data_IF_638447989609
#
_entry.id   IF_638447989609
#
_cell.length_a   1.000
_cell.length_b   1.000
_cell.length_c   1.000
_cell.angle_alpha   90.00
_cell.angle_beta   90.00
_cell.angle_gamma   90.00
#
_symmetry.space_group_name_H-M   'P 1'
#
loop_
_entity.id
_entity.type
_entity.pdbx_description
1 polymer ?
#
# COMPACT_ATOMS: atom_id res chain seq x y z
N UNK A 1 -15.86 -24.11 16.94
CA UNK A 1 -16.19 -22.88 17.04
C UNK A 1 -16.94 -22.64 18.17
N UNK A 2 -17.49 -23.71 19.11
CA UNK A 2 -18.17 -23.37 20.38
C UNK A 2 -17.61 -22.50 21.82
N UNK A 3 -15.91 -23.76 21.58
CA UNK A 3 -15.29 -22.88 22.60
C UNK A 3 -14.06 -21.41 22.81
N UNK A 4 -14.69 -21.27 20.95
CA UNK A 4 -14.30 -19.93 20.72
C UNK A 4 -15.08 -18.44 20.85
N UNK A 5 -16.56 -18.97 21.19
CA UNK A 5 -17.41 -17.82 20.96
C UNK A 5 -17.77 -17.30 22.54
N UNK A 6 -17.15 -15.81 22.20
CA UNK A 6 -17.25 -15.23 23.49
C UNK A 6 -17.71 -13.50 22.80
N UNK A 7 -18.13 -12.80 24.39
CA UNK A 7 -18.19 -11.44 23.70
C UNK A 7 -17.12 -10.56 23.55
N UNK A 8 -16.15 -10.32 22.45
CA UNK A 8 -15.04 -9.65 22.14
C UNK A 8 -15.09 -8.36 22.13
N UNK A 9 -16.22 -7.63 22.43
CA UNK A 9 -16.17 -6.32 22.92
C UNK A 9 -15.38 -5.81 24.04
N UNK A 10 -16.31 -6.89 25.48
CA UNK A 10 -15.65 -6.59 26.83
C UNK A 10 -13.96 -7.22 26.93
N UNK A 11 -13.45 -7.94 26.16
CA UNK A 11 -12.55 -8.74 25.91
C UNK A 11 -11.28 -7.44 25.90
N UNK A 12 -11.72 -7.15 24.58
CA UNK A 12 -10.93 -6.11 24.12
C UNK A 12 -10.91 -4.55 24.77
N UNK A 13 -11.91 -4.26 25.13
CA UNK A 13 -12.27 -3.70 25.91
C UNK A 13 -11.30 -3.46 27.39
N UNK A 14 -11.35 -4.61 28.08
CA UNK A 14 -10.72 -5.18 29.20
C UNK A 14 -9.06 -5.09 28.99
N UNK A 15 -8.52 -5.49 27.32
CA UNK A 15 -7.14 -5.70 27.15
C UNK A 15 -6.77 -3.54 27.10
N UNK A 16 -7.41 -2.71 26.82
CA UNK A 16 -6.77 -1.67 26.44
C UNK A 16 -6.75 -1.03 27.42
N UNK A 17 -7.89 -1.12 28.77
CA UNK A 17 -7.83 -0.80 30.00
C UNK A 17 -7.12 -1.06 30.75
N UNK A 18 -6.38 -2.09 30.45
CA UNK A 18 -4.96 -2.34 32.02
C UNK A 18 -3.98 -2.65 30.54
N UNK A 19 -3.94 -1.43 29.53
CA UNK A 19 -2.66 -0.78 28.78
C UNK A 19 -1.70 -2.25 28.38
N UNK A 20 -3.07 -3.08 27.98
CA UNK A 20 -2.11 -4.04 26.79
C UNK A 20 -1.33 -3.74 25.44
N UNK A 21 -1.15 -3.81 25.16
CA UNK A 21 -0.68 -3.93 23.41
C UNK A 21 -2.02 -4.99 23.14
N UNK A 22 -2.85 -4.09 21.78
CA UNK A 22 -3.65 -4.60 20.91
C UNK A 22 -3.24 -4.27 19.82
N UNK A 23 -3.09 -5.11 18.47
CA UNK A 23 -3.24 -4.76 17.57
C UNK A 23 -4.55 -5.14 16.58
N UNK A 24 -4.63 -4.54 15.58
CA UNK A 24 -5.55 -4.31 14.39
C UNK A 24 -5.26 -4.91 13.31
N UNK A 25 -5.54 -6.12 12.96
CA UNK A 25 -4.79 -6.58 11.17
C UNK A 25 -6.02 -6.20 10.34
N UNK A 26 -5.98 -5.23 9.68
CA UNK A 26 -6.40 -4.70 8.59
C UNK A 26 -6.37 -5.62 7.51
N UNK A 27 -7.79 -6.42 6.41
CA UNK A 27 -7.63 -7.20 5.37
C UNK A 27 -8.03 -5.99 4.36
N UNK A 28 -7.69 -6.42 3.27
CA UNK A 28 -7.84 -5.78 2.02
C UNK A 28 -7.00 -4.40 2.67
N UNK A 29 -7.31 -3.49 0.93
CA UNK A 29 -6.43 -2.24 1.16
C UNK A 29 -7.55 -1.30 1.17
N UNK A 30 -7.79 0.04 1.27
CA UNK A 30 -8.52 1.57 1.41
C UNK A 30 -9.19 1.27 -0.14
N UNK A 31 -7.98 1.16 -1.03
CA UNK A 31 -9.04 1.56 -2.74
C UNK A 31 -10.02 0.21 -3.08
N UNK A 32 -10.04 -0.76 -1.63
CA UNK A 32 -11.09 -1.79 -2.21
C UNK A 32 -12.35 -1.62 -0.47
N UNK A 33 -12.04 -0.15 0.07
CA UNK A 33 -13.19 -0.19 0.53
C UNK A 33 -14.24 0.17 0.39
N UNK A 34 -15.56 0.25 0.61
CA UNK A 34 -16.79 0.18 0.25
C UNK A 34 -17.27 1.66 -0.56
N UNK A 35 -16.94 2.71 0.11
CA UNK A 35 -16.79 4.06 0.66
C UNK A 35 -15.63 4.65 0.11
N UNK A 36 -14.49 4.52 0.26
CA UNK A 36 -13.35 4.90 -0.08
C UNK A 36 -12.71 4.26 -0.84
N UNK A 37 -13.19 3.26 -1.94
CA UNK A 37 -12.21 2.53 -2.64
C UNK A 37 -12.75 2.82 -4.69
N UNK A 38 -12.43 1.86 -5.20
CA UNK A 38 -12.68 2.34 -6.88
C UNK A 38 -14.85 1.29 -6.61
N UNK A 39 -15.44 1.56 -6.60
CA UNK A 39 -16.34 1.57 -6.44
C UNK A 39 -17.01 1.82 -7.89
N UNK A 40 -17.67 0.52 -8.44
CA UNK A 40 -18.41 -0.89 -7.79
C UNK A 40 -17.67 -1.54 -7.42
N UNK A 41 -15.68 -1.63 -7.79
CA UNK A 41 -14.92 -2.08 -8.00
C UNK A 41 -14.11 -2.67 -6.95
N UNK A 42 -15.16 -2.94 -5.43
CA UNK A 42 -14.50 -2.84 -4.18
C UNK A 42 -15.06 -4.04 -3.68
N UNK A 43 -14.69 -4.09 -2.24
CA UNK A 43 -15.43 -5.33 -1.24
C UNK A 43 -16.45 -4.53 -0.80
N UNK A 44 -17.68 -5.37 -0.18
CA UNK A 44 -18.90 -5.31 0.33
C UNK A 44 -18.25 -4.89 2.14
N UNK A 45 -16.93 -4.29 2.69
CA UNK A 45 -16.54 -3.94 4.08
C UNK A 45 -15.74 -2.81 4.31
N UNK A 46 -15.69 -2.14 5.24
CA UNK A 46 -14.62 -0.92 5.14
C UNK A 46 -13.11 -1.44 5.38
N UNK A 47 -12.38 -1.33 4.66
CA UNK A 47 -10.88 -1.23 5.24
C UNK A 47 -10.01 -0.15 4.94
N UNK A 48 -10.71 0.86 6.05
CA UNK A 48 -9.87 1.73 6.54
C UNK A 48 -10.03 1.91 7.98
N UNK A 49 -8.79 2.49 8.68
CA UNK A 49 -8.52 2.72 10.41
C UNK A 49 -10.43 2.54 10.88
N UNK A 50 -10.65 3.81 10.53
CA UNK A 50 -11.96 4.24 10.65
C UNK A 50 -13.37 2.42 10.86
N UNK A 51 -13.17 1.58 10.16
CA UNK A 51 -13.73 0.50 9.77
C UNK A 51 -13.19 -0.38 10.73
N UNK A 52 -11.85 -0.42 10.71
CA UNK A 52 -11.15 -1.33 12.04
C UNK A 52 -11.70 -0.77 13.34
N UNK A 53 -11.72 0.11 13.68
CA UNK A 53 -12.06 0.73 14.93
C UNK A 53 -13.71 0.63 15.71
N UNK A 54 -14.83 0.54 14.11
CA UNK A 54 -15.85 0.19 14.21
C UNK A 54 -16.09 -0.92 14.57
N UNK A 55 -15.23 -2.33 13.97
CA UNK A 55 -15.30 -3.84 14.21
C UNK A 55 -14.63 -4.22 15.29
N UNK A 56 -13.63 -3.59 16.00
CA UNK A 56 -13.11 -4.10 17.20
C UNK A 56 -13.79 -3.13 18.38
N UNK A 57 -14.70 -2.19 18.53
CA UNK A 57 -15.51 -0.97 19.39
C UNK A 57 -14.30 -0.46 20.08
N UNK A 58 -13.07 -0.31 19.46
CA UNK A 58 -12.21 0.25 20.03
C UNK A 58 -12.77 2.39 19.60
N UNK A 59 -13.17 2.71 20.76
CA UNK A 59 -12.94 3.68 20.73
C UNK A 59 -12.44 4.87 19.98
N UNK A 60 -12.63 6.12 19.05
CA UNK A 60 -11.56 6.71 18.06
C UNK A 60 -10.34 7.07 18.86
N UNK A 61 -10.41 8.08 20.33
CA UNK A 61 -9.57 8.67 20.84
C UNK A 61 -8.47 7.42 21.96
N UNK A 62 -9.05 6.23 21.28
CA UNK A 62 -7.97 4.87 22.08
C UNK A 62 -7.02 4.58 21.09
N UNK A 63 -7.11 5.00 19.67
CA UNK A 63 -6.14 4.61 18.76
C UNK A 63 -4.64 5.26 18.97
N UNK A 64 -3.58 5.30 19.07
CA UNK A 64 -2.48 5.45 19.14
C UNK A 64 -1.58 5.23 18.04
N UNK A 65 -1.58 4.28 17.04
CA UNK A 65 -0.69 4.39 15.87
C UNK A 65 -0.84 3.68 15.03
N UNK A 66 -1.56 4.34 13.93
CA UNK A 66 -1.89 3.43 12.32
C UNK A 66 -0.57 3.17 11.61
N UNK A 67 -0.21 2.27 11.33
CA UNK A 67 0.72 2.53 9.66
C UNK A 67 0.01 1.18 8.35
N UNK A 68 0.24 2.28 7.72
CA UNK A 68 -0.24 2.10 6.34
C UNK A 68 1.19 1.05 5.59
N UNK A 69 0.46 0.43 5.22
CA UNK A 69 1.34 -0.86 4.12
C UNK A 69 1.29 -1.00 2.86
N UNK A 70 2.26 -0.34 2.19
CA UNK A 70 2.28 0.37 0.61
C UNK A 70 3.31 -1.08 0.34
N UNK A 71 3.23 -1.73 -0.99
CA UNK A 71 3.89 -2.03 -1.79
C UNK A 71 4.65 -1.00 -2.72
N UNK A 72 5.84 -1.70 -2.94
CA UNK A 72 6.86 -0.27 -3.67
C UNK A 72 6.29 -0.13 -4.94
N UNK A 73 5.68 -1.09 -5.94
CA UNK A 73 4.95 -0.83 -7.17
C UNK A 73 3.27 -1.37 -6.29
N UNK A 74 2.03 -0.78 -7.63
CA UNK A 74 0.84 -1.79 -7.40
C UNK A 74 0.67 -2.83 -8.12
N UNK A 75 -0.56 -3.56 -7.37
CA UNK A 75 -1.25 -4.54 -7.93
C UNK A 75 -2.18 -4.42 -7.64
N UNK A 76 -3.14 -5.07 -8.53
CA UNK A 76 -4.85 -5.12 -8.50
C UNK A 76 -4.67 -6.78 -8.87
N UNK A 77 -6.08 -7.76 -8.02
CA UNK A 77 -6.67 -8.55 -8.51
C UNK A 77 -8.29 -7.86 -8.54
N UNK A 78 -8.82 -8.95 -9.80
CA UNK A 78 -9.85 -7.96 -10.38
C UNK A 78 -10.37 -7.33 -11.43
N UNK A 79 -11.42 -6.42 -11.60
CA UNK A 79 -11.45 -5.67 -12.96
C UNK A 79 -11.47 -3.90 -12.23
N UNK A 80 -11.73 -3.06 -12.54
CA UNK A 80 -11.94 -1.61 -12.24
C UNK A 80 -10.58 -0.78 -12.95
N UNK A 81 -10.96 0.16 -12.42
CA UNK A 81 -10.25 1.35 -13.35
C UNK A 81 -8.21 0.86 -12.41
N UNK A 82 -7.13 0.84 -13.21
CA UNK A 82 -5.57 1.33 -12.86
C UNK A 82 -4.89 2.06 -13.09
N UNK A 83 -5.13 3.49 -13.20
CA UNK A 83 -4.36 4.16 -13.55
C UNK A 83 -2.21 3.62 -14.11
N UNK A 84 -2.16 3.19 -13.28
CA UNK A 84 -0.58 3.03 -13.77
C UNK A 84 -0.36 1.62 -13.94
N UNK A 85 -1.13 0.24 -14.71
CA UNK A 85 -1.60 -0.19 -15.05
C UNK A 85 -0.50 -0.50 -16.38
N UNK A 86 0.77 -1.47 -16.21
CA UNK A 86 1.67 -1.69 -17.24
C UNK A 86 1.02 -3.19 -18.11
N UNK A 87 1.73 -2.65 -19.18
CA UNK A 87 1.18 -3.95 -20.30
C UNK A 87 2.14 -4.43 -21.32
N UNK A 88 3.75 -3.94 -20.28
CA UNK A 88 4.58 -4.15 -21.43
C UNK A 88 5.70 -5.05 -20.36
N UNK A 89 7.12 -5.32 -21.06
CA UNK A 89 7.33 -6.42 -20.78
C UNK A 89 8.01 -6.25 -19.06
N UNK A 90 7.72 -4.74 -18.51
CA UNK A 90 8.31 -4.81 -17.40
C UNK A 90 7.25 -5.34 -16.59
N UNK A 91 5.93 -4.95 -16.33
CA UNK A 91 4.38 -5.71 -16.72
C UNK A 91 4.95 -7.37 -15.87
N UNK A 92 5.25 -7.37 -16.76
CA UNK A 92 5.61 -9.51 -17.14
C UNK A 92 7.03 -9.41 -15.92
N UNK A 93 8.39 -8.86 -16.00
CA UNK A 93 8.85 -8.37 -14.80
C UNK A 93 8.84 -8.03 -13.64
N UNK A 94 7.85 -7.38 -13.32
CA UNK A 94 7.59 -6.96 -11.79
C UNK A 94 6.36 -8.47 -11.55
N UNK A 95 5.67 -8.83 -12.72
CA UNK A 95 4.54 -9.96 -11.99
C UNK A 95 5.29 -11.42 -10.94
N UNK A 96 6.56 -12.01 -12.61
CA UNK A 96 7.43 -13.04 -12.21
C UNK A 96 8.20 -12.75 -10.92
N UNK A 97 9.01 -11.57 -10.79
CA UNK A 97 9.81 -11.41 -9.42
C UNK A 97 9.05 -11.33 -8.00
N UNK A 98 8.11 -10.43 -8.23
CA UNK A 98 7.46 -10.19 -7.12
C UNK A 98 6.25 -11.82 -7.10
N UNK A 99 5.93 -12.53 -7.46
CA UNK A 99 5.19 -13.70 -7.83
C UNK A 99 3.20 -13.16 -7.53
N UNK A 100 3.60 -12.07 -8.48
CA UNK A 100 2.12 -11.32 -8.32
C UNK A 100 0.62 -11.99 -8.91
N UNK A 101 0.70 -13.44 -8.48
CA UNK A 101 -0.26 -14.75 -8.47
C UNK A 101 -1.19 -14.84 -7.55
N UNK A 102 -2.30 -15.24 -8.46
CA UNK A 102 -3.59 -15.45 -7.06
C UNK A 102 -3.01 -16.68 -6.25
N UNK A 103 -3.12 -16.87 -5.41
CA UNK A 103 -2.57 -18.08 -4.41
C UNK A 103 -2.88 -19.88 -4.55
N UNK A 104 -4.60 -19.31 -4.63
CA UNK A 104 -5.62 -20.39 -4.84
C UNK A 104 -5.83 -20.29 -6.34
N UNK A 105 -6.37 -19.52 -7.27
CA UNK A 105 -6.51 -19.54 -8.72
C UNK A 105 -5.03 -19.25 -9.78
N UNK A 106 -3.94 -19.39 -9.34
CA UNK A 106 -2.67 -19.17 -10.28
C UNK A 106 -2.82 -18.07 -11.34
N UNK A 107 -4.06 -17.37 -11.29
CA UNK A 107 -4.59 -16.28 -12.21
C UNK A 107 -2.81 -14.45 -12.00
N UNK A 108 -2.59 -14.36 -13.12
CA UNK A 108 -1.92 -13.21 -12.85
C UNK A 108 -2.70 -12.10 -12.56
N UNK A 109 -1.77 -11.28 -11.34
CA UNK A 109 -2.51 -10.21 -10.83
C UNK A 109 -2.11 -9.16 -11.95
N UNK A 110 -2.82 -8.11 -12.27
CA UNK A 110 -2.62 -6.75 -12.59
C UNK A 110 -1.26 -6.21 -12.18
N UNK A 111 -0.57 -5.50 -12.60
CA UNK A 111 0.35 -5.11 -11.93
C UNK A 111 0.70 -3.40 -12.76
N UNK A 112 1.18 -2.51 -11.37
CA UNK A 112 1.63 -1.53 -12.40
C UNK A 112 2.73 -0.14 -11.87
N UNK A 113 3.46 0.44 -12.03
CA UNK A 113 3.68 1.67 -10.98
C UNK A 113 3.45 2.26 -10.14
N UNK A 114 4.16 2.67 -8.77
CA UNK A 114 3.47 3.45 -7.88
C UNK A 114 2.67 4.72 -8.06
N UNK A 115 1.62 4.34 -7.34
CA UNK A 115 0.33 5.28 -7.64
C UNK A 115 0.49 6.91 -6.21
N UNK A 116 1.46 7.23 -6.33
CA UNK A 116 1.51 8.52 -5.00
C UNK A 116 -0.31 8.88 -4.76
N UNK A 117 -0.52 9.01 -6.10
CA UNK A 117 -2.05 9.86 -6.02
C UNK A 117 -3.01 9.22 -5.11
N UNK A 118 -3.17 7.79 -5.41
CA UNK A 118 -4.32 6.72 -5.00
C UNK A 118 -3.08 6.66 -3.38
N UNK A 119 -2.19 6.53 -3.17
CA UNK A 119 -0.99 6.13 -2.21
C UNK A 119 -1.60 7.79 -1.13
N UNK A 120 -1.02 8.65 -1.28
CA UNK A 120 -1.68 10.02 -0.75
C UNK A 120 -3.21 9.72 -0.03
N UNK A 121 -4.44 9.51 -1.41
CA UNK A 121 -5.31 9.48 -0.82
C UNK A 121 -5.65 8.78 0.25
N UNK A 122 -4.99 7.12 0.36
CA UNK A 122 -5.12 6.46 1.56
C UNK A 122 -4.53 6.48 2.74
N UNK A 123 -3.48 7.15 2.78
CA UNK A 123 -2.69 7.93 3.79
C UNK A 123 -3.74 9.02 4.63
N UNK A 124 -4.40 10.11 3.70
CA UNK A 124 -4.84 10.79 4.61
C UNK A 124 -6.00 10.18 5.01
N UNK A 125 -6.91 9.64 4.63
CA UNK A 125 -8.41 9.26 5.09
C UNK A 125 -7.96 8.13 6.15
N UNK A 126 -6.71 7.57 6.47
CA UNK A 126 -6.11 6.46 7.24
C UNK A 126 -5.62 7.28 8.17
N UNK A 127 -5.06 8.75 8.47
CA UNK A 127 -4.32 9.39 9.01
C UNK A 127 -2.91 8.57 9.84
N UNK A 128 -2.02 7.92 9.00
CA UNK A 128 -1.24 6.99 9.04
C UNK A 128 -0.07 7.82 9.95
N UNK A 129 0.24 7.32 10.58
CA UNK A 129 1.50 7.98 11.54
C UNK A 129 3.10 7.55 10.72
N UNK A 130 2.63 6.08 10.38
CA UNK A 130 3.75 6.27 9.47
C UNK A 130 3.48 4.84 8.66
N UNK A 131 4.43 4.73 7.44
CA UNK A 131 4.52 3.72 6.42
C UNK A 131 5.62 2.02 6.61
N UNK A 132 4.80 1.51 6.42
CA UNK A 132 5.60 -0.23 5.90
C UNK A 132 5.97 -0.29 4.30
N UNK A 133 6.99 0.41 3.71
CA UNK A 133 7.13 0.25 2.26
C UNK A 133 7.98 -1.24 2.21
N UNK A 134 7.02 -2.22 1.46
CA UNK A 134 6.87 -3.61 1.24
C UNK A 134 7.86 -3.90 -0.46
N UNK A 135 7.97 -4.94 -0.23
CA UNK A 135 8.80 -5.89 -1.84
C UNK A 135 9.34 -4.48 -2.53
N UNK A 136 10.45 -3.80 -1.97
CA UNK A 136 11.29 -3.01 -2.52
C UNK A 136 12.35 -3.75 -3.37
N UNK A 137 12.59 -4.78 -3.31
CA UNK A 137 13.43 -5.66 -3.60
C UNK A 137 13.22 -6.08 -5.15
N UNK A 138 11.96 -5.86 -5.19
CA UNK A 138 11.75 -6.68 -6.45
C UNK A 138 11.54 -5.53 -7.43
N UNK A 139 12.21 -4.12 -7.21
CA UNK A 139 12.40 -3.01 -7.86
C UNK A 139 14.11 -2.88 -8.40
N UNK A 140 14.95 -4.18 -7.47
CA UNK A 140 16.36 -4.27 -8.37
C UNK A 140 16.54 -5.53 -9.75
N UNK A 141 17.38 -4.31 -10.51
CA UNK A 141 17.77 -4.69 -11.61
C UNK A 141 17.08 -4.20 -12.96
N UNK A 142 16.21 -3.01 -12.22
CA UNK A 142 15.26 -1.80 -13.43
C UNK A 142 16.61 -0.75 -13.31
N UNK A 143 16.75 -0.33 -14.67
CA UNK A 143 17.79 0.91 -14.91
C UNK A 143 16.51 2.09 -14.61
N UNK A 144 15.66 2.27 -15.03
CA UNK A 144 14.37 3.13 -14.89
C UNK A 144 13.24 2.66 -13.64
N UNK A 145 12.81 3.58 -12.75
CA UNK A 145 11.37 3.46 -12.05
C UNK A 145 10.69 4.53 -12.38
N UNK A 146 9.35 4.69 -12.46
CA UNK A 146 8.57 5.33 -12.33
C UNK A 146 7.27 5.66 -11.25
N UNK A 147 7.10 6.66 -10.96
CA UNK A 147 6.34 6.96 -9.69
C UNK A 147 4.89 7.94 -10.43
N UNK A 148 3.48 7.55 -10.02
CA UNK A 148 2.69 8.67 -10.43
C UNK A 148 2.54 9.25 -9.43
N UNK A 149 2.45 10.86 -9.96
CA UNK A 149 2.61 11.62 -8.85
C UNK A 149 0.55 12.76 -9.03
N UNK A 150 0.87 12.42 -10.03
CA UNK A 150 -0.62 13.28 -10.59
C UNK A 150 -1.62 12.46 -11.96
N UNK A 151 -2.63 12.84 -12.24
CA UNK A 151 -3.65 12.54 -13.16
C UNK A 151 -3.27 13.53 -14.22
N UNK A 152 -3.38 13.39 -15.31
CA UNK A 152 -3.63 14.06 -16.92
C UNK A 152 -5.43 13.53 -17.09
N UNK A 153 -6.79 14.55 -16.69
CA UNK A 153 -7.84 14.23 -17.14
C UNK A 153 -8.94 15.41 -17.73
N UNK A 154 -8.71 14.74 -18.86
CA UNK A 154 -9.40 15.48 -19.89
C UNK A 154 -8.90 16.92 -20.20
N UNK A 155 -7.46 17.30 -20.47
CA UNK A 155 -6.70 17.98 -20.25
C UNK A 155 -6.00 19.30 -19.22
N UNK A 156 -6.97 18.35 -18.27
CA UNK A 156 -6.49 19.14 -16.96
C UNK A 156 -5.31 18.07 -16.06
N UNK A 157 -4.68 18.59 -15.28
CA UNK A 157 -3.56 17.89 -13.92
C UNK A 157 -4.48 18.04 -12.96
N UNK A 158 -4.73 16.79 -12.71
CA UNK A 158 -5.35 16.73 -10.93
C UNK A 158 -3.99 16.26 -9.96
N UNK A 159 -4.32 16.24 -8.93
CA UNK A 159 -3.50 15.59 -7.76
C UNK A 159 -4.22 15.37 -6.77
N UNK A 160 -5.60 14.55 -6.84
CA UNK A 160 -6.81 14.20 -5.94
C UNK A 160 -7.00 12.72 -6.71
N UNK A 161 -7.52 11.81 -5.57
CA UNK A 161 -7.93 11.17 -6.26
C UNK A 161 -9.44 10.59 -6.69
N UNK A 162 -9.91 10.43 -7.97
CA UNK A 162 -11.70 10.51 -8.29
C UNK A 162 -11.98 9.29 -7.98
N UNK A 163 -13.38 9.88 -7.07
CA UNK A 163 -14.24 9.17 -6.52
C UNK A 163 -14.98 8.04 -7.48
N UNK A 164 -15.17 8.40 -8.51
CA UNK A 164 -16.02 7.92 -9.89
C UNK A 164 -15.21 6.74 -10.30
N UNK A 165 -15.53 5.96 -10.89
CA UNK A 165 -14.63 4.76 -11.72
C UNK A 165 -14.52 5.66 -12.98
N UNK A 166 -15.62 6.19 -13.77
CA UNK A 166 -16.01 6.32 -14.68
C UNK A 166 -14.37 7.36 -15.05
N UNK A 167 -14.45 8.41 -14.00
CA UNK A 167 -13.29 9.26 -13.81
C UNK A 167 -12.27 8.74 -13.63
N UNK A 168 -11.98 7.78 -12.77
CA UNK A 168 -11.12 6.92 -12.56
C UNK A 168 -10.03 6.46 -13.87
N UNK A 169 -11.25 6.05 -14.81
CA UNK A 169 -10.73 5.49 -15.84
C UNK A 169 -9.90 6.15 -16.66
N UNK A 170 -10.15 6.86 -17.22
CA UNK A 170 -9.81 8.02 -18.02
C UNK A 170 -8.42 9.19 -17.46
N UNK A 171 -8.33 8.37 -16.53
CA UNK A 171 -6.70 9.08 -15.75
C UNK A 171 -5.94 8.60 -16.40
N UNK A 172 -5.01 9.44 -16.95
CA UNK A 172 -3.39 9.03 -17.61
C UNK A 172 -2.52 9.33 -16.65
N UNK A 173 -1.69 8.43 -16.19
CA UNK A 173 -0.81 8.60 -15.05
C UNK A 173 0.38 9.88 -15.26
N UNK A 174 0.92 11.02 -14.93
CA UNK A 174 1.84 11.34 -14.76
C UNK A 174 3.04 11.19 -14.46
N UNK A 175 4.20 10.69 -14.83
CA UNK A 175 5.06 9.74 -13.92
C UNK A 175 6.18 11.29 -13.69
N UNK A 176 6.95 10.36 -12.35
CA UNK A 176 8.36 11.08 -12.12
C UNK A 176 9.26 10.14 -12.35
N UNK A 177 10.38 10.20 -12.65
CA UNK A 177 11.33 9.50 -13.66
C UNK A 177 12.28 9.01 -12.52
N UNK A 178 12.73 7.77 -11.66
CA UNK A 178 13.55 7.70 -11.31
C UNK A 178 15.13 6.76 -11.66
N UNK A 179 16.34 7.08 -11.25
CA UNK A 179 17.30 5.65 -11.53
C UNK A 179 16.89 4.63 -10.53
N UNK A 180 16.80 3.47 -11.45
CA UNK A 180 17.28 2.16 -10.61
C UNK A 180 17.96 1.80 -10.11
N UNK A 181 18.43 0.73 -9.60
CA UNK A 181 19.42 -0.09 -8.67
C UNK A 181 19.34 -1.69 -9.35
N UNK A 182 20.96 -1.86 -9.31
CA UNK A 182 20.85 -3.50 -10.07
C UNK A 182 21.19 -4.14 -8.55
N UNK A 183 21.48 -3.57 -7.54
CA UNK A 183 22.16 -4.10 -6.10
C UNK A 183 21.27 -5.04 -5.32
N UNK A 184 21.03 -6.39 -5.36
CA UNK A 184 19.79 -6.90 -4.07
C UNK A 184 20.29 -6.65 -3.18
N UNK A 185 18.76 -6.53 -2.81
CA UNK A 185 18.18 -5.45 -1.26
C UNK A 185 18.47 -6.56 0.12
N UNK A 186 18.34 -7.84 0.03
CA UNK A 186 17.89 -9.02 0.76
C UNK A 186 18.75 -8.87 2.46
N UNK A 187 20.19 -8.78 1.71
CA UNK A 187 20.82 -8.48 3.21
C UNK A 187 20.96 -7.14 4.06
N UNK A 188 20.71 -6.36 3.39
CA UNK A 188 19.83 -4.83 3.74
C UNK A 188 19.52 -4.43 5.09
N UNK A 189 20.19 -4.16 6.47
CA UNK A 189 19.39 -4.11 7.86
C UNK A 189 19.80 -2.96 8.15
N UNK A 190 20.16 -1.72 7.72
CA UNK A 190 19.64 -0.60 7.93
C UNK A 190 20.03 0.43 6.52
N UNK A 191 19.27 1.78 6.74
CA UNK A 191 19.43 2.49 6.01
C UNK A 191 20.33 2.69 4.91
N UNK A 192 21.59 2.55 5.62
CA UNK A 192 22.67 2.90 4.63
C UNK A 192 22.94 1.88 4.00
N UNK A 193 22.62 0.99 4.37
CA UNK A 193 23.16 -0.54 3.46
C UNK A 193 21.90 -0.67 1.93
N UNK A 194 21.70 0.36 1.85
CA UNK A 194 20.70 0.31 0.77
C UNK A 194 20.97 1.11 -0.61
N UNK A 195 20.97 1.18 -1.30
CA UNK A 195 21.58 1.72 -2.87
C UNK A 195 21.27 2.96 -2.99
N UNK A 196 22.02 4.10 -2.77
CA UNK A 196 21.57 5.91 -3.05
C UNK A 196 20.44 5.91 -3.46
N UNK A 197 20.48 5.10 -5.04
CA UNK A 197 18.81 5.32 -5.70
C UNK A 197 17.51 4.54 -5.05
N UNK A 198 17.99 3.47 -4.46
CA UNK A 198 16.88 3.34 -3.69
C UNK A 198 16.60 3.95 -2.47
N UNK A 199 17.12 4.68 -1.35
CA UNK A 199 16.72 5.75 -1.02
C UNK A 199 16.29 6.95 -1.04
N UNK A 200 16.66 7.02 -2.08
CA UNK A 200 16.13 8.44 -3.18
C UNK A 200 14.79 7.77 -3.48
N UNK A 201 14.29 6.56 -3.70
CA UNK A 201 12.73 6.54 -4.39
C UNK A 201 12.54 6.67 -2.80
N UNK A 202 12.54 6.03 -1.93
CA UNK A 202 12.10 5.84 -0.75
C UNK A 202 11.60 7.08 0.03
N UNK A 203 12.42 8.35 0.10
CA UNK A 203 12.49 9.47 0.56
C UNK A 203 11.51 10.05 -0.24
N UNK A 204 11.44 9.74 -1.67
CA UNK A 204 10.45 10.66 -2.11
C UNK A 204 9.07 10.02 -2.38
N UNK A 205 8.99 8.42 -1.82
CA UNK A 205 7.51 8.19 -1.42
C UNK A 205 7.07 8.86 0.03
N UNK A 206 8.13 9.16 0.49
CA UNK A 206 7.64 10.01 2.23
C UNK A 206 6.63 11.38 1.83
N UNK A 207 8.11 12.12 0.95
CA UNK A 207 7.25 12.92 0.38
C UNK A 207 5.63 13.49 -0.26
N UNK A 208 5.56 12.45 -1.20
CA UNK A 208 4.54 12.35 -1.87
C UNK A 208 3.27 11.80 -1.52
N UNK A 209 3.40 11.08 -0.29
CA UNK A 209 2.67 10.24 1.09
C UNK A 209 2.38 11.10 1.94
N UNK A 210 3.06 12.05 2.22
CA UNK A 210 2.48 13.06 3.61
C UNK A 210 2.87 12.18 4.87
N UNK A 211 3.96 10.95 4.73
CA UNK A 211 3.98 10.01 6.07
C UNK A 211 5.41 9.56 5.81
N UNK A 212 6.26 9.22 6.95
CA UNK A 212 7.09 9.31 7.10
C UNK A 212 7.29 7.37 6.68
N UNK A 213 8.66 6.62 6.62
CA UNK A 213 8.70 5.56 6.04
C UNK A 213 9.25 5.14 7.56
N UNK A 214 8.72 4.03 7.98
CA UNK A 214 9.24 3.42 9.39
C UNK A 214 9.43 1.88 9.17
N UNK A 215 9.53 1.63 7.86
CA UNK A 215 9.92 -0.16 7.91
C UNK A 215 10.18 -0.07 6.51
N UNK A 216 11.18 -1.05 5.69
CA UNK A 216 11.16 -1.20 4.31
C UNK A 216 11.54 -2.67 4.50
N UNK A 217 10.56 -3.44 3.69
CA UNK A 217 10.92 -5.09 3.79
C UNK A 217 11.84 -4.80 2.06
N UNK A 218 12.63 -5.52 2.27
CA UNK A 218 13.82 -6.12 1.25
C UNK A 218 14.07 -7.39 1.20
N UNK A 219 12.64 -8.28 0.86
CA UNK A 219 12.74 -9.60 0.67
C UNK A 219 11.38 -10.24 1.45
N UNK A 220 11.09 -11.76 1.60
CA UNK A 220 10.09 -12.12 2.09
C UNK A 220 10.70 -13.02 3.04
N UNK A 221 11.51 -12.94 4.13
CA UNK A 221 12.32 -13.38 5.15
C UNK A 221 11.36 -12.30 6.15
N UNK A 222 10.96 -12.71 7.24
CA UNK A 222 10.80 -11.72 8.52
C UNK A 222 11.79 -10.88 9.16
N UNK A 223 12.80 -11.57 9.17
CA UNK A 223 14.44 -10.59 9.10
C UNK A 223 14.76 -9.87 7.87
N UNK A 224 13.85 -9.67 6.83
CA UNK A 224 14.22 -8.84 5.30
C UNK A 224 13.27 -7.57 5.79
N UNK A 225 14.19 -7.29 6.59
CA UNK A 225 13.07 -5.73 7.26
C UNK A 225 14.82 -4.91 7.48
N UNK A 226 13.96 -3.27 6.77
CA UNK A 226 15.26 -2.03 7.17
C UNK A 226 14.38 -1.39 8.07
N UNK A 227 14.63 -1.07 9.52
CA UNK A 227 13.99 -0.64 10.25
C UNK A 227 14.59 1.30 10.36
N UNK A 228 13.47 2.49 10.51
CA UNK A 228 14.51 3.68 9.85
C UNK A 228 13.96 4.21 11.50
#
# INVERSE_FOLDING_TARGET
LQPYITETQPLVDEAVARGRQVVLEGAHATLLDLDHGTYPYVTSSHCTVAGLLQGSGIGPRRLTRGIGVYKAYCSRVGEGPFPTELFDETAERIREIGHEYGTTTGRPRRVGWFDAVAGRHSARINAFDGIALTRLDILAGFSELRVCTAYALDGETIDYFPSQAETLARCQPVYETFAGWDEPLTEARGWHDLPANAQAYVRRLEVLLEAPVQLIGVGEGIEEIVQL
#
